data_IF_515395509523
#
_entry.id   IF_515395509523
#
_cell.length_a   1.000
_cell.length_b   1.000
_cell.length_c   1.000
_cell.angle_alpha   90.00
_cell.angle_beta   90.00
_cell.angle_gamma   90.00
#
_symmetry.space_group_name_H-M   'P 1'
#
loop_
_entity.id
_entity.type
_entity.pdbx_description
1 polymer ?
#
# COMPACT_ATOMS: atom_id res chain seq x y z
N UNK A 1 -54.48 -35.45 -31.98
CA UNK A 1 -53.46 -34.78 -32.52
C UNK A 1 -52.78 -33.87 -30.79
N UNK A 2 -51.51 -34.58 -30.82
CA UNK A 2 -50.55 -33.76 -29.89
C UNK A 2 -49.40 -34.81 -29.97
N UNK A 3 -48.32 -34.10 -30.61
CA UNK A 3 -46.93 -34.56 -31.14
C UNK A 3 -46.14 -34.04 -30.19
N UNK A 4 -45.48 -34.95 -28.91
CA UNK A 4 -44.93 -34.56 -27.77
C UNK A 4 -43.18 -33.76 -28.81
N UNK A 5 -43.52 -32.43 -28.35
CA UNK A 5 -41.68 -31.96 -28.58
C UNK A 5 -40.93 -32.26 -27.46
N UNK A 6 -40.51 -33.18 -27.78
CA UNK A 6 -38.66 -33.61 -27.11
C UNK A 6 -38.04 -32.51 -27.17
N UNK A 7 -37.91 -31.27 -26.12
CA UNK A 7 -37.29 -30.12 -26.05
C UNK A 7 -35.89 -30.54 -25.09
N UNK A 8 -34.58 -30.42 -26.60
CA UNK A 8 -33.27 -31.39 -26.48
C UNK A 8 -32.43 -30.19 -25.35
N UNK A 9 -32.34 -30.57 -24.17
CA UNK A 9 -31.51 -29.94 -23.00
C UNK A 9 -29.96 -30.65 -24.22
N UNK A 10 -29.41 -29.42 -24.35
CA UNK A 10 -28.30 -29.37 -24.96
C UNK A 10 -26.88 -30.55 -23.92
N UNK A 11 -26.90 -31.32 -23.68
CA UNK A 11 -26.22 -31.87 -23.14
C UNK A 11 -24.22 -31.76 -23.83
N UNK A 12 -23.76 -30.86 -22.90
CA UNK A 12 -22.31 -30.32 -23.32
C UNK A 12 -21.73 -31.79 -23.55
N UNK A 13 -20.80 -32.20 -24.82
CA UNK A 13 -20.26 -32.96 -25.63
C UNK A 13 -19.27 -33.57 -24.78
N UNK A 14 -18.53 -34.68 -24.75
CA UNK A 14 -17.11 -35.30 -23.69
C UNK A 14 -16.42 -34.35 -24.55
N UNK A 15 -16.10 -34.51 -25.86
CA UNK A 15 -15.27 -33.45 -26.37
C UNK A 15 -14.69 -31.59 -26.12
N UNK A 16 -15.83 -31.36 -25.86
CA UNK A 16 -16.00 -29.58 -25.36
C UNK A 16 -15.71 -29.55 -24.15
N UNK A 17 -15.89 -30.72 -22.98
CA UNK A 17 -15.52 -30.28 -21.30
C UNK A 17 -14.19 -30.89 -21.38
N UNK A 18 -13.43 -32.14 -22.46
CA UNK A 18 -11.86 -31.66 -22.75
C UNK A 18 -10.99 -30.30 -23.52
N UNK A 19 -12.00 -29.98 -24.18
CA UNK A 19 -10.87 -28.64 -25.06
C UNK A 19 -11.15 -27.67 -24.06
N UNK A 20 -12.53 -27.43 -23.17
CA UNK A 20 -12.52 -26.58 -22.17
C UNK A 20 -11.66 -26.70 -21.17
N UNK A 21 -11.13 -27.93 -20.26
CA UNK A 21 -10.43 -28.42 -19.44
C UNK A 21 -9.48 -27.77 -19.58
N UNK A 22 -8.75 -28.44 -20.75
CA UNK A 22 -7.66 -27.55 -21.68
C UNK A 22 -7.35 -26.18 -21.70
N UNK A 23 -8.28 -25.77 -22.05
CA UNK A 23 -8.11 -23.94 -22.31
C UNK A 23 -8.46 -23.67 -21.16
N UNK A 24 -8.98 -24.16 -19.75
CA UNK A 24 -8.64 -23.43 -18.30
C UNK A 24 -7.68 -24.16 -17.74
N UNK A 25 -6.70 -25.12 -17.74
CA UNK A 25 -5.52 -25.74 -17.68
C UNK A 25 -4.39 -24.23 -17.87
N UNK A 26 -4.18 -24.25 -19.65
CA UNK A 26 -3.38 -22.83 -20.09
C UNK A 26 -3.98 -21.74 -19.49
N UNK A 27 -4.82 -21.26 -19.53
CA UNK A 27 -5.57 -19.81 -18.35
C UNK A 27 -4.77 -19.68 -17.54
N UNK A 28 -5.79 -20.86 -16.38
CA UNK A 28 -4.71 -20.84 -15.21
C UNK A 28 -3.36 -21.06 -14.54
N UNK A 29 -2.40 -22.06 -15.82
CA UNK A 29 -1.08 -22.09 -15.54
C UNK A 29 0.06 -20.62 -16.18
N UNK A 30 -0.97 -19.70 -17.33
CA UNK A 30 -0.29 -18.39 -17.41
C UNK A 30 -0.71 -17.32 -16.24
N UNK A 31 -1.72 -17.31 -15.54
CA UNK A 31 -2.11 -16.31 -14.65
C UNK A 31 -1.13 -16.50 -13.46
N UNK A 32 -0.97 -18.27 -12.68
CA UNK A 32 -0.41 -17.91 -11.70
C UNK A 32 1.16 -18.24 -12.09
N UNK A 33 1.57 -17.50 -13.27
CA UNK A 33 3.08 -17.21 -13.61
C UNK A 33 3.04 -15.38 -13.50
N UNK A 34 1.95 -15.02 -13.59
CA UNK A 34 1.76 -13.55 -13.58
C UNK A 34 1.28 -13.33 -12.45
N UNK A 35 0.85 -13.89 -11.51
CA UNK A 35 0.57 -13.74 -9.76
C UNK A 35 1.35 -12.73 -9.44
N UNK A 36 2.78 -13.01 -8.62
CA UNK A 36 3.26 -12.64 -8.10
C UNK A 36 4.09 -11.07 -8.69
N UNK A 37 3.28 -10.72 -9.95
CA UNK A 37 3.73 -9.42 -10.07
C UNK A 37 2.74 -8.38 -9.72
N UNK A 38 1.44 -8.86 -10.01
CA UNK A 38 0.34 -7.96 -9.72
C UNK A 38 0.35 -8.10 -8.54
N UNK A 39 0.38 -8.91 -7.47
CA UNK A 39 0.69 -8.67 -5.99
C UNK A 39 1.75 -7.67 -5.58
N UNK A 40 2.32 -8.10 -5.75
CA UNK A 40 4.27 -7.16 -5.52
C UNK A 40 3.48 -5.66 -5.74
N UNK A 41 2.80 -5.41 -6.86
CA UNK A 41 2.72 -4.11 -7.33
C UNK A 41 1.30 -3.39 -6.11
N UNK A 42 0.70 -4.08 -6.49
CA UNK A 42 -0.77 -4.13 -4.99
C UNK A 42 -0.24 -3.75 -3.83
N UNK A 43 0.87 -4.54 -3.18
CA UNK A 43 1.17 -4.40 -2.15
C UNK A 43 1.94 -3.27 -2.17
N UNK A 44 2.74 -2.86 -3.37
CA UNK A 44 3.70 -1.34 -2.96
C UNK A 44 2.43 -0.39 -3.25
N UNK A 45 1.45 -0.66 -3.64
CA UNK A 45 0.45 0.11 -3.83
C UNK A 45 -0.30 0.85 -2.64
N UNK A 46 -0.80 -0.12 -1.99
CA UNK A 46 -1.54 -0.32 -0.64
C UNK A 46 -0.43 0.52 0.47
N UNK A 47 0.50 0.28 0.42
CA UNK A 47 1.96 0.25 1.28
C UNK A 47 2.03 1.93 1.01
N UNK A 48 1.67 2.76 -0.15
CA UNK A 48 2.19 4.07 0.05
C UNK A 48 0.67 4.42 0.45
N UNK A 49 -0.52 4.20 -0.07
CA UNK A 49 -1.43 4.66 0.35
C UNK A 49 -1.95 5.14 1.77
N UNK A 50 -1.47 3.36 2.55
CA UNK A 50 -1.32 3.59 3.97
C UNK A 50 -0.91 4.72 4.64
N UNK A 51 0.88 4.54 4.18
CA UNK A 51 1.62 5.68 4.32
C UNK A 51 1.11 6.69 4.27
N UNK A 52 0.90 7.37 3.33
CA UNK A 52 -0.35 8.80 3.40
C UNK A 52 -1.09 8.93 4.12
N UNK A 53 -2.20 8.20 4.14
CA UNK A 53 -3.59 8.11 5.02
C UNK A 53 -2.56 8.57 6.87
N UNK A 54 -1.91 7.63 7.02
CA UNK A 54 -1.57 7.79 8.42
C UNK A 54 -0.59 9.24 8.18
N UNK A 55 0.50 9.89 7.58
CA UNK A 55 0.42 11.00 7.53
C UNK A 55 -0.26 12.22 7.37
N UNK A 56 -1.39 11.92 7.55
CA UNK A 56 -2.67 12.78 7.17
C UNK A 56 -3.54 12.62 8.58
N UNK A 57 -3.26 11.25 9.01
CA UNK A 57 -4.23 11.23 10.51
C UNK A 57 -2.92 11.85 11.17
N UNK A 58 -1.59 11.78 11.10
CA UNK A 58 -0.75 12.44 11.86
C UNK A 58 -1.09 13.80 11.95
N UNK A 59 -1.33 14.54 10.96
CA UNK A 59 -1.27 15.49 10.67
C UNK A 59 -2.91 16.24 11.23
N UNK A 60 -4.10 15.18 10.96
CA UNK A 60 -5.28 15.60 11.56
C UNK A 60 -4.77 15.99 13.40
N UNK A 61 -4.51 14.60 13.91
CA UNK A 61 -4.14 14.50 15.22
C UNK A 61 -3.21 15.68 15.68
N UNK A 62 -2.32 16.14 15.23
CA UNK A 62 -1.21 17.50 15.45
C UNK A 62 -2.27 18.20 15.95
N UNK A 63 -3.14 18.88 14.71
CA UNK A 63 -3.78 19.70 15.02
C UNK A 63 -5.09 20.05 16.21
N UNK A 64 -5.60 18.21 16.01
CA UNK A 64 -6.90 18.51 16.93
C UNK A 64 -6.39 18.36 18.57
N UNK A 65 -5.12 17.72 19.22
CA UNK A 65 -4.55 17.29 20.02
C UNK A 65 -3.77 18.95 20.64
N UNK A 66 -3.82 19.56 19.69
CA UNK A 66 -2.76 21.32 19.88
C UNK A 66 -0.91 20.45 20.34
N UNK A 67 -1.02 19.77 20.21
CA UNK A 67 0.60 18.89 19.79
C UNK A 67 1.14 18.55 19.44
N UNK A 68 2.42 18.49 18.85
CA UNK A 68 3.65 18.12 17.75
C UNK A 68 3.31 16.39 17.74
N UNK A 69 2.80 16.07 16.60
CA UNK A 69 2.96 14.61 16.13
C UNK A 69 4.06 14.13 15.41
N UNK A 70 4.91 13.09 15.30
CA UNK A 70 6.07 12.72 14.09
C UNK A 70 5.59 11.26 13.91
N UNK A 71 6.10 10.97 12.75
CA UNK A 71 6.29 10.03 12.28
C UNK A 71 7.32 9.59 11.99
N UNK A 72 7.78 8.54 12.60
CA UNK A 72 9.52 7.83 12.62
C UNK A 72 9.29 6.89 11.99
N UNK A 73 10.69 6.67 10.73
CA UNK A 73 10.89 5.32 9.98
C UNK A 73 12.00 5.55 9.78
N UNK A 74 12.59 3.76 9.61
CA UNK A 74 14.26 3.73 9.91
C UNK A 74 14.25 2.94 7.97
N UNK A 75 15.06 3.09 7.96
CA UNK A 75 15.73 2.76 6.29
C UNK A 75 15.78 1.06 6.97
N UNK A 76 15.54 0.19 5.96
CA UNK A 76 15.56 -0.72 5.72
C UNK A 76 14.34 -1.95 7.13
N UNK A 77 13.27 -1.09 7.61
CA UNK A 77 12.61 -1.68 8.22
C UNK A 77 11.34 -1.47 7.59
N UNK A 78 10.36 -2.95 7.79
CA UNK A 78 9.16 -3.01 7.52
C UNK A 78 8.18 -2.71 8.40
N UNK A 79 8.28 -1.28 8.99
CA UNK A 79 7.35 -0.72 9.92
C UNK A 79 8.17 0.74 10.68
N UNK A 80 6.81 1.09 10.45
CA UNK A 80 6.87 2.45 11.53
C UNK A 80 6.28 3.09 12.38
N UNK A 81 5.91 3.74 13.38
CA UNK A 81 5.47 4.08 13.91
C UNK A 81 5.47 5.59 14.04
N UNK A 82 4.26 5.88 15.30
CA UNK A 82 4.08 7.88 15.25
C UNK A 82 4.68 7.91 16.68
N UNK A 83 4.56 8.97 17.30
CA UNK A 83 4.81 9.38 18.57
C UNK A 83 4.04 10.80 18.48
N UNK A 84 3.72 11.13 20.05
CA UNK A 84 2.78 12.64 19.95
C UNK A 84 3.74 12.84 21.20
N UNK A 85 4.25 14.21 21.39
CA UNK A 85 4.20 14.95 22.39
C UNK A 85 3.33 15.08 23.83
N UNK A 86 4.37 14.94 24.95
CA UNK A 86 3.73 15.02 25.59
C UNK A 86 3.20 16.96 26.14
N UNK A 87 2.77 17.31 27.44
CA UNK A 87 2.89 18.79 27.85
C UNK A 87 4.75 19.38 28.32
N UNK A 88 5.35 17.87 28.44
CA UNK A 88 6.85 18.19 28.57
C UNK A 88 7.78 18.80 27.23
N UNK A 89 7.53 17.97 26.45
CA UNK A 89 7.51 18.24 24.96
C UNK A 89 8.44 16.94 24.62
N UNK A 90 8.36 15.56 25.28
CA UNK A 90 8.66 14.63 25.17
C UNK A 90 7.79 13.42 24.12
N UNK A 91 8.46 12.93 23.68
CA UNK A 91 7.79 11.89 22.45
C UNK A 91 7.36 10.54 23.15
N UNK A 92 6.16 10.04 22.97
CA UNK A 92 5.34 8.77 23.38
C UNK A 92 5.40 8.42 22.24
N UNK A 93 5.21 6.64 22.06
CA UNK A 93 4.89 6.00 21.04
C UNK A 93 3.29 5.73 21.39
N UNK A 94 2.65 6.36 20.04
CA UNK A 94 0.55 5.91 20.33
C UNK A 94 0.63 5.11 19.52
N UNK A 95 1.00 4.89 18.10
CA UNK A 95 1.01 3.84 16.99
C UNK A 95 2.17 3.39 16.66
N UNK A 96 1.60 1.51 16.51
CA UNK A 96 3.26 1.20 15.68
C UNK A 96 2.72 -0.03 14.68
N UNK A 97 2.94 0.34 13.64
CA UNK A 97 2.06 -0.11 12.08
C UNK A 97 3.50 -0.92 11.36
N UNK A 98 2.95 -2.23 11.13
CA UNK A 98 3.82 -2.97 9.82
C UNK A 98 3.63 -2.46 8.57
N UNK A 99 4.05 -2.33 7.71
CA UNK A 99 4.10 -2.04 6.41
C UNK A 99 3.48 -3.34 5.79
N UNK A 100 2.58 -3.43 4.36
CA UNK A 100 2.39 -4.18 3.32
C UNK A 100 3.51 -5.82 3.47
N UNK A 101 2.95 -6.44 3.05
CA UNK A 101 4.17 -7.62 3.10
C UNK A 101 5.14 -7.41 1.84
N UNK A 102 6.17 -7.73 1.93
CA UNK A 102 7.05 -7.37 1.25
C UNK A 102 7.98 -5.94 1.21
N UNK A 103 7.07 -4.92 1.30
CA UNK A 103 7.39 -3.76 1.87
C UNK A 103 8.38 -3.18 2.40
N UNK A 104 9.57 -2.62 2.44
CA UNK A 104 10.61 -1.98 3.21
C UNK A 104 10.68 -0.31 2.67
N UNK A 105 11.04 -0.13 3.55
CA UNK A 105 11.89 1.29 3.41
C UNK A 105 13.53 1.80 3.25
N UNK A 106 13.35 2.14 2.00
CA UNK A 106 14.90 2.43 1.49
C UNK A 106 15.37 3.59 2.01
N UNK A 107 14.90 4.58 1.75
CA UNK A 107 15.20 6.36 2.05
C UNK A 107 14.74 6.98 2.58
N UNK A 108 14.72 7.77 3.63
CA UNK A 108 13.92 9.03 4.19
C UNK A 108 14.83 9.88 4.51
N UNK A 109 14.55 11.13 3.66
CA UNK A 109 15.63 12.44 3.72
C UNK A 109 15.37 13.10 4.69
N UNK A 110 14.29 13.30 5.61
CA UNK A 110 14.14 14.14 6.86
C UNK A 110 14.59 13.96 7.97
N UNK A 111 15.59 13.41 7.61
CA UNK A 111 16.47 12.31 8.70
C UNK A 111 15.68 11.64 9.85
N UNK A 112 14.89 10.68 8.85
CA UNK A 112 13.94 9.66 9.46
C UNK A 112 12.89 9.56 10.39
N UNK A 113 12.23 11.05 10.24
CA UNK A 113 10.82 11.22 11.07
C UNK A 113 10.83 12.64 10.23
N UNK A 114 8.73 12.44 10.02
CA UNK A 114 8.21 13.83 9.59
C UNK A 114 7.54 14.24 10.64
N UNK A 115 7.67 15.85 11.26
CA UNK A 115 7.20 16.11 12.02
C UNK A 115 5.87 17.15 12.06
N UNK A 116 4.93 17.10 12.24
CA UNK A 116 3.45 17.66 12.42
C UNK A 116 3.85 18.38 13.38
N UNK A 117 3.35 20.01 13.02
CA UNK A 117 3.05 20.91 13.73
C UNK A 117 1.49 21.24 14.75
N UNK A 118 1.06 21.76 15.75
CA UNK A 118 -0.60 21.80 16.14
C UNK A 118 -0.86 23.07 15.20
N UNK A 119 -0.13 23.65 14.57
CA UNK A 119 -0.94 24.40 13.27
C UNK A 119 -1.19 23.46 11.95
N UNK A 120 -0.78 22.30 11.74
CA UNK A 120 -0.84 21.34 10.62
C UNK A 120 0.32 21.79 9.83
N UNK A 121 1.44 22.67 9.91
CA UNK A 121 2.44 22.23 9.15
C UNK A 121 3.24 20.81 9.23
N UNK A 122 3.91 20.75 8.54
CA UNK A 122 4.91 19.57 8.48
C UNK A 122 6.44 20.00 8.03
N UNK A 123 7.26 19.31 8.31
CA UNK A 123 8.92 19.37 7.36
C UNK A 123 8.64 18.84 5.58
N UNK A 124 9.52 19.53 5.13
CA UNK A 124 9.58 18.92 3.88
C UNK A 124 10.55 17.62 3.68
N UNK A 125 9.82 16.92 3.11
CA UNK A 125 10.73 15.39 2.80
C UNK A 125 10.14 14.41 2.30
N UNK A 126 10.60 13.31 1.90
CA UNK A 126 10.65 12.19 0.60
C UNK A 126 11.04 11.04 1.78
N UNK A 127 10.01 9.94 1.39
CA UNK A 127 9.97 8.15 2.09
C UNK A 127 9.67 7.70 0.67
N UNK A 128 11.39 7.04 0.48
CA UNK A 128 10.84 5.88 -0.60
C UNK A 128 10.79 4.12 0.05
N UNK A 129 9.91 3.64 -0.16
CA UNK A 129 9.31 2.23 -0.44
C UNK A 129 9.51 1.77 -1.59
N UNK A 130 10.23 0.31 -1.03
CA UNK A 130 10.98 -0.78 -2.47
C UNK A 130 10.19 -2.12 -2.05
N UNK A 131 9.40 -3.02 -2.87
CA UNK A 131 8.68 -4.13 -2.48
C UNK A 131 10.10 -5.19 -2.85
N UNK A 132 9.87 -6.57 -2.96
CA UNK A 132 10.71 -7.59 -2.96
C UNK A 132 11.70 -7.59 -4.11
N UNK A 133 10.98 -6.82 -5.03
CA UNK A 133 11.61 -7.18 -6.38
C UNK A 133 12.70 -5.95 -6.87
N UNK A 134 12.62 -5.24 -5.94
CA UNK A 134 12.85 -3.90 -6.32
C UNK A 134 12.27 -3.07 -6.78
N UNK A 135 11.38 -2.81 -7.04
CA UNK A 135 10.12 -1.58 -7.60
C UNK A 135 9.98 -0.53 -6.14
N UNK A 136 10.50 0.36 -6.84
CA UNK A 136 10.44 1.55 -5.71
C UNK A 136 9.98 2.63 -6.38
N UNK A 137 8.66 3.47 -5.26
CA UNK A 137 8.00 4.31 -5.25
C UNK A 137 8.03 5.13 -3.76
N UNK A 138 8.05 6.54 -4.17
CA UNK A 138 8.41 7.67 -3.11
C UNK A 138 7.15 8.44 -2.87
N UNK A 139 6.55 8.83 -1.74
CA UNK A 139 5.92 10.09 -1.36
C UNK A 139 7.17 11.33 -0.54
N UNK A 140 6.37 12.27 -1.05
CA UNK A 140 6.94 13.71 -0.70
C UNK A 140 5.52 14.11 0.27
N UNK A 141 6.25 14.67 0.92
CA UNK A 141 5.60 15.58 1.89
C UNK A 141 6.18 16.95 2.28
N UNK A 142 4.99 17.92 1.82
CA UNK A 142 5.80 19.33 1.73
C UNK A 142 5.72 19.95 2.77
N UNK A 143 6.07 21.00 2.94
CA UNK A 143 6.01 22.46 4.13
C UNK A 143 4.36 22.41 4.63
N UNK A 144 3.30 22.52 3.46
CA UNK A 144 2.01 22.88 3.94
C UNK A 144 1.06 21.72 3.88
N UNK A 145 2.25 20.32 4.19
CA UNK A 145 1.41 19.32 4.89
C UNK A 145 0.59 18.28 3.45
N UNK A 146 0.59 18.82 2.26
CA UNK A 146 0.59 17.93 0.85
C UNK A 146 1.38 17.17 0.46
N UNK A 147 0.50 15.44 0.61
CA UNK A 147 1.36 14.40 0.09
C UNK A 147 1.37 14.39 -1.06
N UNK A 148 2.31 14.24 -1.52
CA UNK A 148 2.32 13.23 -3.55
C UNK A 148 3.24 11.72 -3.66
N UNK A 149 2.19 11.19 -4.11
CA UNK A 149 3.27 9.74 -4.75
C UNK A 149 4.00 10.39 -5.95
N UNK A 150 5.65 10.19 -5.73
CA UNK A 150 6.15 10.18 -6.89
C UNK A 150 6.97 8.71 -7.37
N UNK A 151 7.14 8.47 -8.72
CA UNK A 151 7.91 7.78 -9.59
C UNK A 151 9.38 7.60 -8.83
N UNK A 152 10.01 6.54 -8.86
CA UNK A 152 11.78 6.86 -8.41
C UNK A 152 12.19 6.19 -9.36
N UNK A 153 12.95 7.25 -10.03
CA UNK A 153 13.56 7.11 -11.35
C UNK A 153 14.75 6.79 -10.59
N UNK A 154 15.05 5.30 -11.67
CA UNK A 154 16.47 5.07 -11.60
C UNK A 154 17.61 5.63 -12.16
#
# INVERSE_FOLDING_TARGET
MLVPSFTQRAAFSLLELVVTLGVVCIVTGTAALAWPRVDAAMQLDSGLHQVAADLQAARTLAVASARRVRMVFTAGADRYWREQADDSGAYHRDLDRPLPRGIRVIAVNSGGSFVFSPRGQAENGTITLVDQRGTARALRLNQRGRITILPVDS
#
